data_IF_446796974665
#
_entry.id   IF_446796974665
#
_cell.length_a   1.000
_cell.length_b   1.000
_cell.length_c   1.000
_cell.angle_alpha   90.00
_cell.angle_beta   90.00
_cell.angle_gamma   90.00
#
_symmetry.space_group_name_H-M   'P 1'
#
loop_
_entity.id
_entity.type
_entity.pdbx_description
1 polymer ?
#
# COMPACT_ATOMS: atom_id res chain seq x y z
N UNK A 1 -13.23 -26.34 19.27
CA UNK A 1 -14.20 -25.01 19.56
C UNK A 1 -13.85 -23.88 17.67
N UNK A 2 -15.35 -24.39 16.83
CA UNK A 2 -15.31 -23.41 16.21
C UNK A 2 -15.95 -22.15 16.55
N UNK A 3 -15.08 -20.96 16.33
CA UNK A 3 -15.57 -20.04 16.09
C UNK A 3 -16.41 -19.34 15.00
N UNK A 4 -17.92 -19.43 15.04
CA UNK A 4 -18.49 -18.71 13.81
C UNK A 4 -18.59 -17.33 14.32
N UNK A 5 -18.15 -16.98 13.27
CA UNK A 5 -18.32 -15.09 13.30
C UNK A 5 -19.22 -14.98 12.36
N UNK A 6 -20.02 -14.24 13.44
CA UNK A 6 -21.34 -13.39 12.88
C UNK A 6 -20.99 -12.24 11.83
N UNK A 7 -21.35 -12.21 10.76
CA UNK A 7 -21.84 -10.74 9.90
C UNK A 7 -21.60 -9.27 10.92
N UNK A 8 -22.48 -9.76 11.48
CA UNK A 8 -23.09 -8.33 12.45
C UNK A 8 -21.75 -7.91 13.36
N UNK A 9 -20.54 -8.55 13.47
CA UNK A 9 -19.21 -7.64 14.48
C UNK A 9 -18.65 -7.49 12.90
N UNK A 10 -18.85 -6.76 12.26
CA UNK A 10 -18.00 -5.79 11.65
C UNK A 10 -18.13 -4.66 11.95
N UNK A 11 -18.90 -3.99 12.90
CA UNK A 11 -18.77 -2.89 13.24
C UNK A 11 -17.43 -2.94 14.72
N UNK A 12 -16.27 -2.92 14.09
CA UNK A 12 -14.85 -2.65 14.55
C UNK A 12 -15.07 -0.97 14.87
N UNK A 13 -15.72 -0.95 15.98
CA UNK A 13 -15.00 0.62 16.73
C UNK A 13 -16.17 1.89 15.80
N UNK A 14 -15.57 3.18 16.38
CA UNK A 14 -16.04 4.32 15.12
C UNK A 14 -14.88 4.14 14.04
N UNK A 15 -15.61 4.16 12.74
CA UNK A 15 -15.28 4.49 11.87
C UNK A 15 -15.28 5.84 11.31
N UNK A 16 -14.69 6.45 10.59
CA UNK A 16 -14.82 7.74 9.61
C UNK A 16 -15.51 7.70 8.62
N UNK A 17 -15.89 6.18 7.80
CA UNK A 17 -16.59 5.88 6.59
C UNK A 17 -16.92 4.49 6.78
N UNK A 18 -18.08 3.90 6.36
CA UNK A 18 -18.42 2.30 6.01
C UNK A 18 -17.91 2.09 5.28
N UNK A 19 -16.16 1.61 5.63
CA UNK A 19 -15.58 0.62 4.61
C UNK A 19 -15.16 -0.84 5.13
N UNK A 20 -15.60 -1.76 4.10
CA UNK A 20 -15.95 -2.99 4.47
C UNK A 20 -14.78 -3.39 4.81
N UNK A 21 -13.69 -2.94 4.38
CA UNK A 21 -12.24 -3.45 4.73
C UNK A 21 -11.02 -2.84 5.57
N UNK A 22 -12.08 -1.41 6.43
CA UNK A 22 -11.61 -1.10 7.21
C UNK A 22 -11.65 -2.09 8.64
N UNK A 23 -10.58 -2.26 9.13
CA UNK A 23 -10.62 -3.28 10.75
C UNK A 23 -10.40 -2.32 11.53
N UNK A 24 -9.37 -1.15 11.40
CA UNK A 24 -8.82 -0.69 12.47
C UNK A 24 -8.78 0.70 11.82
N UNK A 25 -9.97 1.61 12.06
CA UNK A 25 -10.12 3.00 11.70
C UNK A 25 -9.10 3.69 12.29
N UNK A 26 -8.07 4.30 11.96
CA UNK A 26 -7.04 5.23 12.46
C UNK A 26 -7.29 6.63 12.52
N UNK A 27 -8.68 7.48 11.86
CA UNK A 27 -8.87 8.14 11.34
C UNK A 27 -7.95 9.44 10.22
N UNK A 28 -7.33 8.45 9.45
CA UNK A 28 -6.46 9.35 8.49
C UNK A 28 -7.08 10.39 7.98
N UNK A 29 -6.24 11.04 6.74
CA UNK A 29 -6.88 11.91 5.81
C UNK A 29 -7.55 10.70 4.47
N UNK A 30 -8.34 11.75 3.90
CA UNK A 30 -8.95 11.31 2.72
C UNK A 30 -8.37 10.53 1.71
N UNK A 31 -7.06 11.17 1.57
CA UNK A 31 -6.06 10.56 0.56
C UNK A 31 -5.80 9.22 1.17
N UNK A 32 -5.41 8.90 2.33
CA UNK A 32 -5.16 7.71 3.19
C UNK A 32 -6.52 5.90 2.80
N UNK A 33 -7.45 6.82 3.80
CA UNK A 33 -8.98 6.69 3.59
C UNK A 33 -9.53 5.52 1.76
N UNK A 34 -8.76 6.56 1.25
CA UNK A 34 -9.49 6.12 -0.26
C UNK A 34 -8.65 5.23 -1.04
N UNK A 35 -7.22 5.17 -0.65
CA UNK A 35 -6.57 3.99 -0.82
C UNK A 35 -6.46 2.80 0.09
N UNK A 36 -7.26 2.70 1.30
CA UNK A 36 -7.94 1.62 1.84
C UNK A 36 -9.32 1.00 0.70
N UNK A 37 -10.19 2.22 0.46
CA UNK A 37 -10.81 1.97 0.18
C UNK A 37 -10.86 1.71 -1.52
N UNK A 38 -9.87 1.75 -2.07
CA UNK A 38 -9.70 1.13 -3.58
C UNK A 38 -9.35 -0.13 -3.48
N UNK A 39 -9.11 -0.94 -2.41
CA UNK A 39 -8.73 -2.32 -2.84
C UNK A 39 -7.60 -2.39 -3.00
N UNK A 40 -7.07 -1.21 -3.61
CA UNK A 40 -5.38 -1.23 -4.55
C UNK A 40 -4.60 -1.47 -3.81
N UNK A 41 -3.90 -2.48 -3.73
CA UNK A 41 -3.12 -2.99 -2.58
C UNK A 41 -2.32 -2.82 -4.09
N UNK A 42 -0.61 -2.47 -3.49
CA UNK A 42 0.66 -1.85 -4.79
C UNK A 42 0.67 -3.45 -5.16
N UNK A 43 1.43 -3.27 -6.10
CA UNK A 43 2.32 -4.34 -7.37
C UNK A 43 2.86 -5.15 -5.97
N UNK A 44 2.88 -6.87 -6.03
CA UNK A 44 2.82 -7.79 -4.79
C UNK A 44 4.33 -7.36 -4.27
N UNK A 45 4.52 -7.67 -3.25
CA UNK A 45 5.41 -7.75 -2.62
C UNK A 45 6.91 -8.65 -3.39
N UNK A 46 7.62 -7.80 -3.89
CA UNK A 46 9.01 -8.55 -4.34
C UNK A 46 10.03 -9.06 -3.10
N UNK A 47 10.32 -10.22 -3.10
CA UNK A 47 11.72 -10.20 -2.88
C UNK A 47 13.16 -9.31 -2.73
N UNK A 48 13.45 -9.59 -1.83
CA UNK A 48 15.03 -8.27 -1.80
C UNK A 48 15.69 -8.97 -3.26
N UNK A 49 15.75 -10.08 -3.93
CA UNK A 49 16.70 -10.66 -4.45
C UNK A 49 16.22 -10.38 -6.05
N UNK A 50 14.60 -10.27 -6.55
CA UNK A 50 14.10 -9.68 -7.27
C UNK A 50 13.90 -7.75 -7.23
N UNK A 51 14.43 -7.36 -6.24
CA UNK A 51 13.93 -6.24 -5.80
C UNK A 51 15.62 -5.49 -6.66
N UNK A 52 16.67 -6.01 -6.47
CA UNK A 52 17.82 -5.51 -7.09
C UNK A 52 18.15 -6.32 -8.18
N UNK A 53 17.71 -7.35 -8.86
CA UNK A 53 17.69 -7.88 -10.05
C UNK A 53 17.29 -6.68 -10.86
N UNK A 54 16.03 -5.75 -10.28
CA UNK A 54 15.24 -5.19 -11.55
C UNK A 54 16.00 -3.74 -11.38
N UNK A 55 16.32 -3.15 -10.06
CA UNK A 55 16.70 -2.00 -9.72
C UNK A 55 18.54 -2.18 -10.66
N UNK A 56 19.13 -3.30 -10.98
CA UNK A 56 20.66 -3.45 -11.93
C UNK A 56 20.15 -3.49 -13.35
N UNK A 57 18.90 -4.13 -13.83
CA UNK A 57 18.31 -3.60 -15.25
C UNK A 57 17.98 -2.42 -15.49
N UNK A 58 17.66 -1.59 -14.25
CA UNK A 58 16.93 0.11 -14.76
C UNK A 58 18.44 0.62 -15.16
N UNK A 59 18.89 0.43 -13.87
CA UNK A 59 20.35 1.41 -14.17
C UNK A 59 21.26 1.07 -15.29
N UNK A 60 20.92 -0.08 -15.70
CA UNK A 60 21.51 -0.46 -17.09
C UNK A 60 21.18 0.25 -18.61
N UNK A 61 20.16 0.59 -18.06
CA UNK A 61 19.40 1.15 -19.37
C UNK A 61 18.92 2.53 -19.14
N UNK A 62 19.61 2.85 -17.32
CA UNK A 62 19.74 4.66 -17.66
C UNK A 62 20.88 5.21 -18.08
N UNK A 63 20.53 5.74 -19.38
CA UNK A 63 21.49 6.83 -19.67
C UNK A 63 21.98 8.09 -19.29
N UNK A 64 21.83 8.46 -17.86
CA UNK A 64 21.73 9.58 -17.01
C UNK A 64 23.43 9.76 -17.20
N UNK A 65 23.48 11.13 -17.23
CA UNK A 65 25.17 11.56 -17.43
C UNK A 65 25.41 11.71 -15.68
N UNK A 66 26.83 11.55 -15.67
CA UNK A 66 26.91 11.68 -13.82
C UNK A 66 26.89 12.82 -13.69
N UNK A 67 26.19 13.93 -13.90
CA UNK A 67 25.83 14.93 -12.79
C UNK A 67 24.36 15.23 -13.47
N UNK A 68 23.34 14.47 -13.36
CA UNK A 68 21.84 15.47 -13.21
C UNK A 68 21.72 15.68 -12.29
N UNK A 69 20.95 16.64 -11.85
CA UNK A 69 20.50 17.17 -10.47
C UNK A 69 19.72 16.63 -9.96
N UNK A 70 19.95 16.01 -8.51
CA UNK A 70 18.48 15.11 -8.36
C UNK A 70 17.37 16.54 -8.19
N UNK A 71 16.05 16.20 -8.91
CA UNK A 71 14.67 16.41 -8.74
C UNK A 71 14.65 17.44 -7.26
N UNK A 72 14.85 18.67 -6.73
CA UNK A 72 14.37 19.48 -5.68
C UNK A 72 12.56 18.77 -5.71
N UNK A 73 12.56 18.46 -3.94
CA UNK A 73 12.02 18.20 -3.23
C UNK A 73 10.93 18.94 -3.35
#
# INVERSE_FOLDING_TARGET
MSVQFREADRVGGPKKHRCPDCHFCQMCSDARCNACRSGQTGPPARSSAEQIEMFEKLNENDSHPPNRPLCPF
#
